data_IF_623268845474
#
_entry.id   IF_623268845474
#
_cell.length_a   1.000
_cell.length_b   1.000
_cell.length_c   1.000
_cell.angle_alpha   90.00
_cell.angle_beta   90.00
_cell.angle_gamma   90.00
#
_symmetry.space_group_name_H-M   'P 1'
#
loop_
_entity.id
_entity.type
_entity.pdbx_description
1 polymer ?
#
# COMPACT_ATOMS: atom_id res chain seq x y z
N UNK A 1 -5.26 -25.81 58.14
CA UNK A 1 -4.93 -24.51 57.21
C UNK A 1 -3.95 -24.81 55.90
N UNK A 2 -4.03 -24.49 54.91
CA UNK A 2 -2.93 -24.35 54.12
C UNK A 2 -3.77 -23.84 52.25
N UNK A 3 -4.03 -23.38 51.54
CA UNK A 3 -4.60 -22.72 50.41
C UNK A 3 -4.44 -23.95 49.06
N UNK A 4 -5.77 -24.45 47.78
CA UNK A 4 -5.67 -24.77 47.35
C UNK A 4 -5.91 -23.62 46.25
N UNK A 5 -4.72 -22.89 45.58
CA UNK A 5 -5.01 -22.00 44.78
C UNK A 5 -5.51 -22.61 43.54
N UNK A 6 -6.96 -22.28 43.01
CA UNK A 6 -7.62 -22.21 41.74
C UNK A 6 -7.50 -21.11 40.87
N UNK A 7 -6.71 -20.78 40.20
CA UNK A 7 -6.73 -19.29 39.37
C UNK A 7 -7.51 -19.62 38.36
N UNK A 8 -8.99 -19.68 38.07
CA UNK A 8 -9.76 -19.62 37.01
C UNK A 8 -9.16 -18.51 36.03
N UNK A 9 -8.45 -19.16 35.10
CA UNK A 9 -8.47 -18.47 33.75
C UNK A 9 -9.41 -18.79 32.97
N UNK A 10 -10.49 -17.67 32.86
CA UNK A 10 -11.31 -17.80 31.64
C UNK A 10 -10.82 -17.07 30.76
N UNK A 11 -9.96 -17.71 29.71
CA UNK A 11 -9.80 -17.37 28.46
C UNK A 11 -10.99 -17.70 27.61
N UNK A 12 -11.69 -16.24 27.12
CA UNK A 12 -12.33 -16.10 26.22
C UNK A 12 -12.11 -16.13 24.84
N UNK A 13 -11.53 -17.13 24.10
CA UNK A 13 -11.83 -17.06 22.87
C UNK A 13 -12.92 -16.98 22.22
N UNK A 14 -12.81 -15.78 21.54
CA UNK A 14 -14.11 -15.23 20.99
C UNK A 14 -13.24 -15.51 19.79
N UNK A 15 -14.19 -16.65 19.00
CA UNK A 15 -13.74 -17.19 17.97
C UNK A 15 -13.50 -15.93 16.80
N UNK A 16 -12.52 -16.48 15.81
CA UNK A 16 -12.15 -15.81 14.64
C UNK A 16 -12.84 -15.42 13.74
N UNK A 17 -13.23 -14.16 13.47
CA UNK A 17 -13.69 -13.91 12.15
C UNK A 17 -12.41 -14.49 11.41
N UNK A 18 -12.67 -15.08 10.23
CA UNK A 18 -11.06 -15.23 9.34
C UNK A 18 -11.69 -14.23 8.30
N UNK A 19 -11.25 -12.77 8.95
CA UNK A 19 -11.10 -12.22 7.88
C UNK A 19 -10.21 -12.58 6.62
N UNK A 20 -10.58 -12.56 5.60
CA UNK A 20 -9.57 -12.70 4.78
C UNK A 20 -8.61 -11.78 5.09
N UNK A 21 -7.43 -11.79 5.65
CA UNK A 21 -6.44 -10.70 5.53
C UNK A 21 -6.24 -10.12 4.40
N UNK A 22 -6.98 -9.23 3.50
CA UNK A 22 -6.32 -8.35 2.60
C UNK A 22 -4.50 -8.21 2.60
N UNK A 23 -4.04 -8.55 1.42
CA UNK A 23 -2.54 -8.72 1.67
C UNK A 23 -2.34 -7.43 2.11
N UNK A 24 -1.63 -6.97 3.14
CA UNK A 24 -1.27 -5.55 3.37
C UNK A 24 -0.37 -5.12 2.99
N UNK A 25 -0.15 -4.75 1.93
CA UNK A 25 0.00 -3.57 1.07
C UNK A 25 0.46 -2.43 2.25
N UNK A 26 1.65 -2.19 2.53
CA UNK A 26 2.37 -0.80 2.80
C UNK A 26 2.00 0.33 1.39
N UNK A 27 1.54 1.32 1.97
CA UNK A 27 1.88 2.38 0.98
C UNK A 27 2.42 3.42 1.24
N UNK A 28 3.19 4.42 0.88
CA UNK A 28 3.25 5.85 1.36
C UNK A 28 2.06 6.75 1.69
N UNK A 29 1.69 7.14 2.30
CA UNK A 29 0.72 8.20 2.73
C UNK A 29 1.26 9.61 3.23
N UNK A 30 0.54 10.37 2.49
CA UNK A 30 0.62 12.01 2.60
C UNK A 30 -0.79 12.57 1.39
N UNK A 31 -0.56 13.89 2.48
CA UNK A 31 -2.02 14.80 1.66
C UNK A 31 -1.10 16.29 1.56
N UNK A 32 -1.03 16.56 0.15
CA UNK A 32 -0.74 18.30 0.75
C UNK A 32 1.27 18.25 -0.05
N UNK A 33 1.45 19.18 -0.48
CA UNK A 33 2.54 19.22 -1.76
C UNK A 33 3.82 19.18 -0.32
N UNK A 34 3.41 19.93 0.55
CA UNK A 34 4.84 19.84 1.52
C UNK A 34 4.46 18.56 2.40
N UNK A 35 3.94 17.87 2.20
CA UNK A 35 4.04 16.46 2.90
C UNK A 35 4.21 15.76 1.87
N UNK A 36 4.04 15.63 0.86
CA UNK A 36 4.40 14.14 -0.11
C UNK A 36 5.74 14.79 -0.76
N UNK A 37 6.36 16.45 -0.46
CA UNK A 37 7.45 15.97 -1.02
C UNK A 37 8.71 15.42 -0.93
N UNK A 38 9.37 15.10 -1.73
CA UNK A 38 10.31 13.99 -2.46
C UNK A 38 11.34 14.14 -1.52
N UNK A 39 11.86 15.16 -0.56
CA UNK A 39 12.87 15.75 -0.17
C UNK A 39 12.72 15.53 1.71
N UNK A 40 11.22 14.44 2.04
CA UNK A 40 11.43 14.22 3.42
C UNK A 40 11.08 12.54 3.01
N UNK A 41 11.34 11.73 4.22
CA UNK A 41 10.86 10.55 4.21
C UNK A 41 9.12 10.65 4.67
N UNK A 42 8.64 9.69 3.69
CA UNK A 42 7.13 9.55 3.54
C UNK A 42 6.67 8.29 4.34
N UNK A 43 5.68 8.27 5.91
CA UNK A 43 5.60 7.45 6.60
C UNK A 43 4.76 5.97 5.46
N UNK A 44 5.13 5.32 5.34
CA UNK A 44 4.38 3.81 4.98
C UNK A 44 3.79 3.54 6.06
N UNK A 45 2.60 2.96 5.26
CA UNK A 45 1.43 2.34 6.26
C UNK A 45 0.62 1.31 5.83
N UNK A 46 0.03 0.78 6.32
CA UNK A 46 -0.89 -1.03 5.58
C UNK A 46 -2.03 0.03 5.47
N UNK A 47 -2.44 -0.46 4.13
CA UNK A 47 -3.76 0.05 3.46
C UNK A 47 -5.02 -0.44 4.27
N UNK A 48 -5.58 0.54 4.64
CA UNK A 48 -7.11 0.07 5.20
C UNK A 48 -7.88 0.72 4.73
N UNK A 49 -9.12 0.40 4.84
CA UNK A 49 -10.62 1.41 4.07
C UNK A 49 -10.63 2.59 4.43
N UNK A 50 -10.28 3.30 5.73
CA UNK A 50 -10.01 4.37 5.89
C UNK A 50 -9.20 5.15 5.13
N UNK A 51 -8.05 4.29 5.11
CA UNK A 51 -7.20 5.40 3.94
C UNK A 51 -7.30 4.98 2.97
N UNK A 52 -7.99 4.54 2.37
CA UNK A 52 -8.45 4.19 0.77
C UNK A 52 -9.21 5.44 0.76
N UNK A 53 -10.63 5.35 1.30
CA UNK A 53 -11.38 6.27 1.66
C UNK A 53 -11.20 7.77 1.33
N UNK A 54 -10.50 7.90 2.30
CA UNK A 54 -9.66 9.76 1.92
C UNK A 54 -8.72 9.78 1.42
N UNK A 55 -7.96 8.98 0.28
CA UNK A 55 -6.95 9.03 -0.62
C UNK A 55 -8.51 9.09 -1.81
N UNK A 56 -8.89 8.33 -2.19
CA UNK A 56 -9.70 8.64 -3.17
C UNK A 56 -10.76 9.91 -2.85
N UNK A 57 -11.27 10.60 -1.79
CA UNK A 57 -11.91 11.40 -1.53
C UNK A 57 -11.12 12.66 -2.35
N UNK A 58 -9.78 12.61 -1.96
CA UNK A 58 -8.83 13.60 -2.60
C UNK A 58 -8.64 13.66 -3.77
N UNK A 59 -8.82 12.27 -4.40
CA UNK A 59 -8.99 12.21 -5.89
C UNK A 59 -10.13 12.58 -6.83
N UNK A 60 -11.14 12.91 -6.33
CA UNK A 60 -12.49 12.62 -7.20
C UNK A 60 -12.21 14.08 -7.57
N UNK A 61 -11.45 15.30 -6.70
CA UNK A 61 -11.59 16.21 -7.48
C UNK A 61 -10.56 16.62 -8.91
N UNK A 62 -10.23 15.33 -9.45
CA UNK A 62 -9.20 15.19 -10.86
C UNK A 62 -9.85 14.00 -11.57
N UNK A 63 -10.67 13.26 -10.89
CA UNK A 63 -11.08 11.96 -11.54
C UNK A 63 -12.26 11.65 -11.53
N UNK A 64 -12.52 11.04 -12.26
CA UNK A 64 -14.27 10.22 -12.34
C UNK A 64 -14.62 9.05 -12.17
N UNK A 65 -16.00 8.60 -11.78
CA UNK A 65 -15.57 7.01 -11.68
C UNK A 65 -15.07 6.14 -10.23
N UNK A 66 -14.78 6.90 -9.37
CA UNK A 66 -14.15 6.63 -8.26
C UNK A 66 -15.11 5.10 -7.17
N UNK A 67 -16.09 5.59 -7.42
CA UNK A 67 -16.62 4.41 -6.94
C UNK A 67 -16.24 2.64 -6.80
N UNK A 68 -15.54 2.41 -7.45
CA UNK A 68 -15.28 1.10 -7.74
C UNK A 68 -13.62 1.04 -6.50
N UNK A 69 -12.96 1.71 -6.42
CA UNK A 69 -11.31 1.70 -5.65
C UNK A 69 -11.72 2.35 -4.21
N UNK A 70 -13.18 2.55 -3.81
CA UNK A 70 -13.90 2.17 -2.27
C UNK A 70 -14.29 1.23 -2.03
N UNK A 71 -15.00 0.61 -2.63
CA UNK A 71 -15.16 -1.47 -2.66
C UNK A 71 -14.65 -2.45 -1.59
N UNK A 72 -15.39 -2.82 -0.96
CA UNK A 72 -14.50 -3.69 -0.27
C UNK A 72 -13.79 -4.60 -1.45
N UNK A 73 -12.79 -4.49 -0.99
CA UNK A 73 -11.58 -5.69 -1.66
C UNK A 73 -10.66 -6.71 -0.40
N UNK A 74 -10.11 -7.47 -1.23
CA UNK A 74 -8.77 -8.11 -0.25
C UNK A 74 -7.61 -8.17 -0.85
N UNK A 75 -7.60 -6.95 -1.65
CA UNK A 75 -6.15 -6.46 -2.01
C UNK A 75 -6.10 -4.94 -2.36
N UNK A 76 -5.10 -4.57 -2.27
CA UNK A 76 -4.83 -2.54 -2.36
C UNK A 76 -4.25 -2.63 -3.08
N UNK A 77 -3.60 -1.33 -3.79
CA UNK A 77 -2.57 -0.58 -4.80
C UNK A 77 -2.58 0.80 -4.20
N UNK A 78 -0.94 0.94 -4.38
CA UNK A 78 -0.35 2.28 -4.00
C UNK A 78 -0.72 3.51 -5.00
N UNK A 79 -1.35 4.90 -5.13
CA UNK A 79 -1.22 5.63 -5.74
C UNK A 79 -0.79 6.61 -5.19
N UNK A 80 -0.05 7.60 -6.51
CA UNK A 80 0.90 8.82 -6.60
C UNK A 80 -0.17 9.83 -7.27
N UNK A 81 -0.47 11.09 -6.69
CA UNK A 81 -0.85 11.80 -7.78
C UNK A 81 -0.21 13.25 -7.32
N UNK A 82 -0.15 13.99 -8.35
CA UNK A 82 0.64 15.38 -8.63
C UNK A 82 -0.06 16.55 -9.51
N UNK A 83 -0.52 16.99 -9.00
CA UNK A 83 -0.90 18.15 -10.11
C UNK A 83 -0.40 19.50 -10.05
N UNK A 84 0.09 20.37 -11.12
CA UNK A 84 0.70 21.38 -11.29
C UNK A 84 0.15 22.13 -12.38
N UNK A 85 -0.07 23.68 -12.37
CA UNK A 85 -0.85 24.60 -13.67
C UNK A 85 -0.21 24.95 -15.01
N UNK A 86 1.53 24.12 -14.87
CA UNK A 86 2.02 23.99 -15.98
C UNK A 86 2.59 23.03 -16.10
N UNK A 87 3.40 22.39 -17.44
CA UNK A 87 4.39 21.03 -16.78
C UNK A 87 5.62 21.43 -15.91
N UNK A 88 6.06 22.70 -15.78
CA UNK A 88 7.41 23.18 -15.46
C UNK A 88 7.10 23.72 -13.69
N UNK A 89 6.06 24.34 -13.58
CA UNK A 89 6.01 24.83 -12.09
C UNK A 89 5.45 23.82 -11.04
N UNK A 90 5.81 24.19 -9.96
CA UNK A 90 5.74 23.43 -8.46
C UNK A 90 4.35 22.92 -8.58
N UNK A 91 4.06 21.49 -7.66
CA UNK A 91 3.07 20.73 -8.00
C UNK A 91 2.31 22.28 -6.61
N UNK A 92 0.79 22.04 -7.16
CA UNK A 92 0.00 22.68 -6.32
C UNK A 92 -0.38 22.13 -5.27
N UNK A 93 -0.82 20.48 -6.02
CA UNK A 93 -1.82 19.67 -5.54
C UNK A 93 -0.69 18.20 -5.44
N UNK A 94 -0.69 17.46 -3.98
CA UNK A 94 0.21 16.16 -4.22
C UNK A 94 -0.83 15.17 -3.47
N UNK A 95 -0.87 14.00 -3.73
CA UNK A 95 -1.47 12.91 -2.92
C UNK A 95 -1.05 11.54 -2.87
N UNK A 96 -0.67 10.83 -1.69
CA UNK A 96 0.01 9.21 -2.20
C UNK A 96 -1.08 8.78 -0.92
N UNK A 97 -1.11 7.34 -1.61
CA UNK A 97 -2.22 6.68 -0.74
C UNK A 97 -2.81 5.03 -1.53
N UNK A 98 -3.63 5.18 -1.27
CA UNK A 98 -3.92 3.60 -1.23
C UNK A 98 -5.81 3.43 -1.91
N UNK A 99 -5.35 2.96 -2.57
CA UNK A 99 -7.36 2.25 -3.61
C UNK A 99 -7.40 1.13 -3.43
N UNK A 100 -8.19 0.51 -3.80
CA UNK A 100 -9.33 -0.80 -3.27
C UNK A 100 -9.35 -1.70 -4.66
N UNK A 101 -8.79 -2.64 -4.68
CA UNK A 101 -8.36 -3.67 -5.61
C UNK A 101 -7.24 -3.17 -6.40
N UNK A 102 -6.85 -3.89 -7.76
CA UNK A 102 -5.94 -3.87 -8.92
C UNK A 102 -6.20 -3.26 -9.85
N UNK A 103 -7.02 -2.20 -9.86
CA UNK A 103 -7.28 -1.61 -11.32
C UNK A 103 -6.46 -0.19 -11.06
N UNK A 104 -6.27 0.35 -11.92
CA UNK A 104 -5.30 1.38 -12.34
C UNK A 104 -6.02 2.25 -12.30
N UNK A 105 -6.09 2.88 -10.73
CA UNK A 105 -6.72 4.41 -10.92
C UNK A 105 -6.11 5.98 -11.82
N UNK A 106 -5.31 5.18 -12.16
CA UNK A 106 -4.51 6.41 -13.10
C UNK A 106 -5.38 6.31 -14.91
N UNK A 107 -5.55 4.95 -15.23
CA UNK A 107 -6.54 5.20 -15.87
C UNK A 107 -7.93 5.74 -16.57
N UNK A 108 -8.42 6.15 -15.18
CA UNK A 108 -9.56 6.53 -15.18
C UNK A 108 -10.18 7.67 -16.04
N UNK A 109 -11.15 7.85 -16.60
CA UNK A 109 -11.48 9.25 -17.07
C UNK A 109 -10.99 10.62 -16.16
N UNK A 110 -10.29 11.62 -16.65
CA UNK A 110 -10.02 12.93 -16.00
C UNK A 110 -10.92 14.21 -16.55
N UNK A 111 -11.66 14.24 -15.25
CA UNK A 111 -12.17 16.49 -15.45
C UNK A 111 -11.52 17.06 -16.23
N UNK A 112 -11.81 17.65 -17.04
CA UNK A 112 -11.20 18.68 -17.65
C UNK A 112 -10.21 19.74 -16.58
N UNK A 113 -8.80 19.19 -16.83
CA UNK A 113 -7.89 20.11 -16.18
C UNK A 113 -6.73 21.14 -16.97
N UNK A 114 -7.13 22.27 -16.20
CA UNK A 114 -6.08 23.33 -17.00
C UNK A 114 -4.78 23.00 -16.06
N UNK A 115 -3.53 22.12 -16.49
CA UNK A 115 -2.45 21.79 -15.96
C UNK A 115 -2.33 20.46 -16.33
N UNK A 116 -1.34 19.89 -15.68
CA UNK A 116 -0.32 18.75 -15.82
C UNK A 116 -0.45 18.60 -14.21
N UNK A 117 -1.27 16.98 -14.98
CA UNK A 117 -1.38 16.06 -13.84
C UNK A 117 -0.67 14.55 -14.05
N UNK A 118 -0.07 14.64 -12.97
CA UNK A 118 1.23 12.96 -13.02
C UNK A 118 0.42 11.92 -12.06
N UNK A 119 0.02 11.15 -12.52
CA UNK A 119 -0.44 9.83 -11.47
C UNK A 119 0.55 8.88 -11.59
N UNK A 120 1.06 7.78 -10.83
CA UNK A 120 1.76 6.90 -10.79
C UNK A 120 1.04 5.95 -10.02
N UNK A 121 0.51 4.71 -10.29
CA UNK A 121 0.13 3.66 -9.94
C UNK A 121 0.75 2.12 -9.88
N UNK A 122 0.76 1.55 -8.77
CA UNK A 122 1.54 0.64 -8.15
C UNK A 122 0.49 -0.48 -7.45
N UNK A 123 0.57 -2.07 -8.27
CA UNK A 123 -0.77 -2.94 -7.67
C UNK A 123 0.01 -3.62 -6.10
N UNK A 124 0.99 -3.05 -5.69
CA UNK A 124 1.01 -3.60 -4.68
C UNK A 124 2.43 -4.17 -4.45
N UNK A 125 3.39 -3.98 -5.40
CA UNK A 125 4.90 -4.46 -5.12
C UNK A 125 5.54 -2.87 -4.31
N UNK A 126 5.22 -2.54 -2.67
CA UNK A 126 6.08 -1.88 -2.24
C UNK A 126 6.51 -0.42 -2.56
N UNK A 127 6.02 0.42 -2.90
CA UNK A 127 6.57 1.91 -3.28
C UNK A 127 7.86 2.11 -2.41
N UNK A 128 8.53 1.65 -2.70
CA UNK A 128 10.27 2.39 -2.63
C UNK A 128 10.18 3.59 -2.56
N UNK A 129 10.84 4.81 -2.30
CA UNK A 129 11.07 6.06 -2.76
C UNK A 129 11.76 5.63 -3.78
N UNK A 130 11.04 6.34 -5.17
CA UNK A 130 11.87 6.27 -6.17
C UNK A 130 13.17 7.16 -6.08
N UNK A 131 14.16 6.99 -5.21
CA UNK A 131 15.16 8.14 -4.91
C UNK A 131 16.09 7.05 -4.88
N UNK A 132 17.39 6.98 -5.96
CA UNK A 132 18.25 6.20 -6.03
C UNK A 132 18.29 5.02 -6.79
N UNK A 133 18.34 4.38 -8.38
CA UNK A 133 18.42 3.08 -9.27
C UNK A 133 19.65 2.92 -8.24
N UNK A 134 19.77 1.56 -8.32
CA UNK A 134 20.76 0.35 -8.65
C UNK A 134 21.12 -0.63 -7.50
N UNK A 135 20.47 -1.82 -8.10
CA UNK A 135 21.22 -3.68 -7.79
C UNK A 135 20.68 -3.97 -6.22
N UNK A 136 19.55 -4.63 -6.13
CA UNK A 136 19.50 -5.41 -5.75
C UNK A 136 18.53 -6.26 -5.74
N UNK A 137 18.60 -7.14 -7.01
CA UNK A 137 18.21 -8.20 -7.41
C UNK A 137 18.90 -9.34 -7.98
N UNK A 138 19.54 -9.84 -7.31
CA UNK A 138 20.04 -11.70 -7.40
C UNK A 138 20.45 -11.85 -6.04
N UNK A 139 19.70 -12.60 -5.50
CA UNK A 139 20.24 -13.92 -4.75
C UNK A 139 19.32 -14.76 -3.75
N UNK A 140 18.58 -15.50 -4.37
CA UNK A 140 17.99 -16.88 -4.40
C UNK A 140 17.62 -17.72 -4.86
N UNK A 141 18.18 -18.80 -4.32
CA UNK A 141 17.81 -20.20 -4.75
C UNK A 141 18.10 -20.71 -6.53
N UNK A 142 19.09 -21.42 -6.59
CA UNK A 142 19.71 -23.12 -6.61
C UNK A 142 20.47 -23.55 -6.01
N UNK A 143 20.38 -24.62 -5.68
CA UNK A 143 19.74 -25.93 -5.48
C UNK A 143 19.62 -26.92 -4.41
N UNK A 144 18.72 -27.48 -4.10
CA UNK A 144 18.75 -28.36 -3.25
C UNK A 144 19.18 -29.78 -4.24
N UNK A 145 19.71 -30.78 -3.80
CA UNK A 145 19.93 -32.16 -4.39
C UNK A 145 20.47 -32.66 -3.37
N UNK A 146 19.64 -33.88 -2.90
CA UNK A 146 19.72 -34.61 -2.28
C UNK A 146 20.54 -35.89 -2.52
N UNK A 147 21.91 -36.41 -1.50
CA UNK A 147 22.01 -37.42 -2.13
C UNK A 147 22.83 -38.25 -0.96
N UNK A 148 22.15 -39.16 -0.28
CA UNK A 148 22.74 -39.70 1.11
C UNK A 148 23.76 -40.63 0.39
N UNK A 149 24.73 -41.49 0.84
CA UNK A 149 25.48 -42.40 0.75
C UNK A 149 26.22 -42.66 2.26
N UNK A 150 25.40 -43.53 3.38
CA UNK A 150 26.25 -44.34 4.12
C UNK A 150 27.42 -44.58 2.87
N UNK A 151 28.25 -45.59 3.61
CA UNK A 151 29.32 -46.33 3.44
C UNK A 151 30.27 -46.32 4.56
N UNK A 152 30.54 -46.91 5.63
CA UNK A 152 31.32 -47.19 6.39
C UNK A 152 32.70 -47.82 6.01
N UNK A 153 33.72 -47.93 6.29
CA UNK A 153 35.39 -48.63 6.95
C UNK A 153 36.05 -47.93 7.71
#
# INVERSE_FOLDING_TARGET
MANNVRLTLVFVTIFGVLSKSAQATDCPVCVGVQACDTNQTIPSVPCTATIVNQTVLQLNQFFTNLSTYTAPATEYSCVSVEFSLTVNSSNIFAVRGCTSGTKNICSEPHREINGALRCIYNSGQSLHDRGHSVLTGLLLNMAVLIGAFALSS
#
